data_IF_320221572962
#
_entry.id   IF_320221572962
#
_cell.length_a   1.000
_cell.length_b   1.000
_cell.length_c   1.000
_cell.angle_alpha   90.00
_cell.angle_beta   90.00
_cell.angle_gamma   90.00
#
_symmetry.space_group_name_H-M   'P 1'
#
loop_
_entity.id
_entity.type
_entity.pdbx_description
1 polymer ?
#
# COMPACT_ATOMS: atom_id res chain seq x y z
N UNK A 1 22.76 -9.64 -29.66
CA UNK A 1 23.56 -9.56 -28.39
C UNK A 1 23.68 -10.33 -27.21
N UNK A 2 24.54 -11.02 -26.72
CA UNK A 2 24.09 -11.92 -25.74
C UNK A 2 23.32 -11.10 -24.83
N UNK A 3 23.56 -11.66 -23.64
CA UNK A 3 22.31 -11.11 -22.30
C UNK A 3 22.81 -10.39 -21.21
N UNK A 4 24.77 -10.78 -21.20
CA UNK A 4 25.58 -10.08 -20.35
C UNK A 4 25.53 -8.76 -21.01
N UNK A 5 26.31 -8.82 -22.44
CA UNK A 5 26.53 -7.19 -23.15
C UNK A 5 25.01 -6.34 -23.10
N UNK A 6 23.89 -7.15 -23.27
CA UNK A 6 22.51 -6.55 -23.33
C UNK A 6 22.60 -5.81 -21.85
N UNK A 7 22.55 -6.43 -20.84
CA UNK A 7 22.33 -6.09 -19.86
C UNK A 7 23.51 -4.71 -18.84
N UNK A 8 24.55 -4.87 -19.55
CA UNK A 8 25.66 -4.25 -18.83
C UNK A 8 25.51 -3.35 -18.13
N UNK A 9 24.67 -2.14 -18.80
CA UNK A 9 24.49 -0.79 -18.55
C UNK A 9 22.97 -0.61 -17.90
N UNK A 10 22.38 -1.83 -17.70
CA UNK A 10 20.69 -1.78 -16.74
C UNK A 10 21.38 -1.45 -15.29
N UNK A 11 20.88 -1.07 -14.63
CA UNK A 11 20.83 -0.75 -12.78
C UNK A 11 19.96 -1.98 -12.31
N UNK A 12 20.38 -2.85 -11.03
CA UNK A 12 19.51 -3.44 -10.73
C UNK A 12 19.27 -5.29 -11.43
N UNK A 13 19.53 -5.54 -12.20
CA UNK A 13 19.55 -6.80 -13.19
C UNK A 13 18.09 -7.21 -13.28
N UNK A 14 17.79 -8.12 -12.51
CA UNK A 14 16.31 -8.99 -12.66
C UNK A 14 15.10 -7.83 -12.09
N UNK A 15 16.06 -6.86 -10.74
CA UNK A 15 14.95 -6.27 -9.74
C UNK A 15 15.46 -4.45 -10.25
N UNK A 16 15.19 -3.95 -11.41
CA UNK A 16 15.61 -2.90 -10.88
C UNK A 16 14.58 -1.97 -10.02
N UNK A 17 13.39 -2.58 -9.63
CA UNK A 17 12.54 -1.49 -9.03
C UNK A 17 13.33 -1.44 -7.57
N UNK A 18 14.16 -2.33 -6.79
CA UNK A 18 14.49 -2.63 -5.30
C UNK A 18 14.66 -1.44 -5.02
N UNK A 19 14.90 -1.09 -3.69
CA UNK A 19 15.14 0.02 -3.16
C UNK A 19 16.29 0.56 -2.72
N UNK A 20 17.70 -0.30 -3.22
CA UNK A 20 18.52 0.15 -2.83
C UNK A 20 19.47 0.64 -4.12
N UNK A 21 18.70 0.21 -5.77
CA UNK A 21 19.13 1.01 -6.48
C UNK A 21 18.01 1.99 -7.83
N UNK A 22 16.99 1.55 -7.04
CA UNK A 22 15.73 2.50 -7.26
C UNK A 22 16.48 4.00 -7.80
N UNK A 23 17.33 4.62 -6.83
CA UNK A 23 17.91 6.18 -7.40
C UNK A 23 18.20 5.73 -8.83
N UNK A 24 19.42 4.80 -9.06
CA UNK A 24 19.94 5.05 -10.35
C UNK A 24 19.04 4.35 -11.38
N UNK A 25 17.69 3.77 -11.29
CA UNK A 25 17.23 3.10 -12.19
C UNK A 25 15.82 3.75 -12.32
N UNK A 26 14.39 3.52 -11.64
CA UNK A 26 13.47 4.08 -11.58
C UNK A 26 13.55 5.86 -11.75
N UNK A 27 14.50 6.34 -10.75
CA UNK A 27 14.98 7.75 -9.95
C UNK A 27 15.82 8.23 -11.42
N UNK A 28 16.63 7.67 -12.26
CA UNK A 28 17.99 8.14 -12.65
C UNK A 28 16.87 9.08 -14.09
N UNK A 29 18.24 9.86 -14.27
CA UNK A 29 17.81 10.30 -15.48
C UNK A 29 17.56 9.67 -16.60
N UNK A 30 16.45 9.77 -17.33
CA UNK A 30 16.12 9.29 -18.83
C UNK A 30 17.45 9.22 -19.66
N UNK A 31 17.82 8.52 -21.17
CA UNK A 31 18.93 9.30 -22.14
C UNK A 31 18.67 10.66 -22.83
N UNK A 32 17.81 11.28 -22.57
CA UNK A 32 17.42 12.44 -22.83
C UNK A 32 18.07 13.67 -21.88
N UNK A 33 18.04 12.89 -20.53
CA UNK A 33 18.14 13.72 -19.41
C UNK A 33 16.86 14.11 -18.57
N UNK A 34 15.85 13.92 -18.65
CA UNK A 34 14.63 14.08 -18.26
C UNK A 34 14.68 13.59 -16.80
N UNK A 35 14.57 14.02 -15.61
CA UNK A 35 14.07 13.01 -14.22
C UNK A 35 13.15 12.20 -14.32
N UNK A 36 13.56 11.37 -14.08
CA UNK A 36 12.04 10.11 -13.93
C UNK A 36 11.66 9.97 -12.41
N UNK A 37 11.76 9.47 -11.43
CA UNK A 37 10.89 9.24 -10.18
C UNK A 37 11.63 9.82 -9.07
N UNK A 38 12.54 11.15 -9.65
CA UNK A 38 14.02 11.70 -8.40
C UNK A 38 14.28 13.08 -8.78
N UNK A 39 15.04 13.93 -7.81
CA UNK A 39 15.22 15.35 -8.63
C UNK A 39 14.36 16.42 -9.17
N UNK A 40 12.77 15.76 -9.11
CA UNK A 40 12.24 16.64 -9.70
C UNK A 40 11.93 18.05 -8.67
N UNK A 41 11.61 18.84 -9.78
CA UNK A 41 11.24 20.34 -8.91
C UNK A 41 9.66 19.63 -7.94
N UNK A 42 9.03 19.15 -8.50
CA UNK A 42 7.53 18.90 -8.00
C UNK A 42 8.12 17.63 -7.32
N UNK A 43 7.83 17.83 -5.35
CA UNK A 43 7.78 16.89 -4.72
C UNK A 43 7.19 15.61 -4.91
N UNK A 44 5.97 15.46 -5.87
CA UNK A 44 5.10 14.42 -5.71
C UNK A 44 5.31 13.71 -7.29
N UNK A 45 6.40 14.04 -7.92
CA UNK A 45 7.40 13.48 -8.87
C UNK A 45 8.48 12.53 -7.87
N UNK A 46 8.88 12.69 -7.13
CA UNK A 46 10.22 12.26 -6.23
C UNK A 46 9.86 10.78 -5.26
N UNK A 47 9.28 9.61 -5.82
CA UNK A 47 8.35 8.62 -5.50
C UNK A 47 9.61 7.96 -5.05
N UNK A 48 10.77 7.18 -5.42
CA UNK A 48 12.19 6.94 -5.17
C UNK A 48 12.99 7.24 -3.71
N UNK A 49 12.26 8.70 -3.88
CA UNK A 49 13.15 9.24 -2.59
C UNK A 49 11.75 9.10 -1.05
N UNK A 50 10.94 9.40 -1.49
CA UNK A 50 9.89 9.33 -0.31
C UNK A 50 9.56 7.61 0.31
N UNK A 51 9.38 6.90 -0.64
CA UNK A 51 9.30 5.29 -0.44
C UNK A 51 10.07 4.65 0.33
N UNK A 52 11.36 5.19 0.42
CA UNK A 52 12.64 4.62 1.25
C UNK A 52 11.96 5.18 2.88
N UNK A 53 11.15 6.08 3.14
CA UNK A 53 10.56 6.59 4.50
C UNK A 53 9.33 6.11 4.83
N UNK A 54 9.10 5.40 4.42
CA UNK A 54 7.51 4.49 4.73
C UNK A 54 7.61 3.67 5.44
N UNK A 55 6.62 3.75 6.11
CA UNK A 55 6.51 2.19 7.10
C UNK A 55 6.74 0.89 6.74
N UNK A 56 6.01 0.67 5.29
CA UNK A 56 6.58 -0.58 4.28
C UNK A 56 7.79 -0.84 3.96
N UNK A 57 8.58 0.51 3.98
CA UNK A 57 9.84 0.23 3.56
C UNK A 57 11.06 0.29 4.75
N UNK A 58 10.33 0.38 5.70
CA UNK A 58 11.13 0.56 6.93
C UNK A 58 10.49 -0.18 8.09
N UNK A 59 9.89 -0.51 8.31
CA UNK A 59 9.24 -1.50 9.46
C UNK A 59 9.54 -0.78 10.74
N UNK A 60 9.78 0.45 11.02
CA UNK A 60 9.90 1.34 12.37
C UNK A 60 9.11 1.78 13.08
N UNK A 61 7.53 0.74 12.63
CA UNK A 61 6.51 1.04 13.68
C UNK A 61 6.15 -0.82 14.21
N UNK A 62 6.82 -1.62 13.12
CA UNK A 62 6.67 -2.65 13.86
C UNK A 62 7.70 -2.61 15.01
N UNK A 63 9.15 -1.79 14.75
CA UNK A 63 9.73 -2.08 16.13
C UNK A 63 9.83 -1.30 17.15
N UNK A 64 8.97 -0.52 17.09
CA UNK A 64 8.58 0.76 17.99
C UNK A 64 7.37 0.27 18.57
N UNK A 65 6.61 -0.52 17.99
CA UNK A 65 5.36 -0.65 18.96
C UNK A 65 5.79 -2.29 19.96
N UNK A 66 6.33 -2.86 19.19
CA UNK A 66 7.10 -4.52 20.21
C UNK A 66 8.15 -3.65 21.31
N UNK A 67 8.94 -2.24 20.81
CA UNK A 67 9.87 -1.84 21.88
C UNK A 67 8.88 -1.36 23.07
N UNK A 68 8.03 -0.29 22.42
CA UNK A 68 6.91 -0.22 23.69
C UNK A 68 6.28 -1.39 24.77
N UNK A 69 5.68 -2.07 23.91
CA UNK A 69 5.41 -2.69 24.31
C UNK A 69 5.78 -3.86 25.46
N UNK A 70 7.12 -4.11 25.46
CA UNK A 70 7.93 -4.82 26.22
C UNK A 70 8.75 -3.57 27.19
N UNK A 71 8.46 -2.15 27.40
CA UNK A 71 8.43 -1.63 28.26
C UNK A 71 10.35 -1.08 28.05
N UNK A 72 10.36 -1.19 27.06
CA UNK A 72 12.61 -1.06 26.78
C UNK A 72 12.70 0.55 25.81
N UNK A 73 11.27 1.23 25.62
CA UNK A 73 10.90 2.57 24.89
C UNK A 73 9.62 3.11 25.88
N UNK A 74 9.49 4.35 26.35
CA UNK A 74 9.15 5.13 27.04
C UNK A 74 7.46 5.55 25.81
N UNK A 75 8.02 5.95 24.82
CA UNK A 75 7.31 6.60 23.64
C UNK A 75 7.53 5.83 22.41
N UNK A 76 7.08 5.98 21.01
CA UNK A 76 7.37 5.78 19.90
C UNK A 76 8.68 5.50 19.13
N UNK A 77 9.37 6.66 19.64
CA UNK A 77 10.36 7.19 19.10
C UNK A 77 11.68 6.23 19.68
N UNK A 78 12.26 5.34 18.77
CA UNK A 78 13.21 3.81 18.73
C UNK A 78 14.93 4.93 18.57
N UNK A 79 15.19 5.09 19.78
CA UNK A 79 17.07 5.68 19.96
C UNK A 79 17.85 5.02 19.03
N UNK A 80 18.65 5.83 18.53
CA UNK A 80 19.28 5.44 17.14
C UNK A 80 18.87 4.72 15.60
N UNK A 81 17.79 4.75 15.78
CA UNK A 81 16.88 4.29 14.93
C UNK A 81 16.69 5.88 13.79
N UNK A 82 17.57 5.61 12.75
CA UNK A 82 17.73 6.92 11.35
C UNK A 82 16.62 6.92 10.82
N UNK A 83 16.47 8.27 10.15
CA UNK A 83 15.26 8.32 8.66
C UNK A 83 15.92 7.23 7.88
N UNK A 84 15.05 6.48 7.45
CA UNK A 84 14.63 5.60 5.95
C UNK A 84 15.78 4.24 6.89
N UNK A 85 16.26 4.15 7.95
CA UNK A 85 16.69 2.50 8.24
C UNK A 85 15.74 1.66 7.99
N UNK A 86 16.00 0.18 7.82
CA UNK A 86 15.01 -0.68 7.73
C UNK A 86 15.35 -1.02 9.45
N UNK A 87 14.75 -1.64 9.70
CA UNK A 87 14.31 -2.40 11.53
C UNK A 87 15.18 -3.16 11.53
N UNK A 88 15.42 -4.38 10.53
CA UNK A 88 15.74 -5.18 10.26
C UNK A 88 17.30 -5.50 10.43
N UNK A 89 17.51 -4.36 10.01
CA UNK A 89 19.04 -3.33 10.39
C UNK A 89 19.58 -3.55 11.69
N UNK A 90 18.53 -2.68 12.78
CA UNK A 90 18.47 -2.35 13.52
C UNK A 90 19.22 -3.17 14.31
N UNK A 91 20.79 -2.58 15.10
CA UNK A 91 21.35 -3.52 15.93
C UNK A 91 20.14 -3.80 17.28
N UNK A 92 20.98 -4.85 17.92
CA UNK A 92 20.03 -5.56 19.25
C UNK A 92 18.65 -4.85 19.67
N UNK A 93 17.67 -5.30 18.63
CA UNK A 93 16.26 -4.81 18.64
C UNK A 93 15.39 -5.03 20.10
N UNK A 94 15.93 -5.63 20.80
CA UNK A 94 15.52 -5.82 21.84
C UNK A 94 16.52 -5.92 23.16
N UNK A 95 17.25 -5.23 22.77
CA UNK A 95 18.54 -4.77 23.93
C UNK A 95 18.68 -6.29 24.22
N UNK A 96 19.36 -7.58 23.70
CA UNK A 96 20.06 -8.61 24.11
C UNK A 96 18.78 -9.59 25.14
N UNK A 97 17.73 -8.90 24.88
CA UNK A 97 16.79 -10.07 25.70
C UNK A 97 16.59 -11.46 24.96
N UNK A 98 16.00 -12.25 25.23
CA UNK A 98 15.66 -13.91 25.03
C UNK A 98 14.78 -13.21 23.55
N UNK A 99 14.96 -13.88 22.52
CA UNK A 99 14.29 -14.14 21.00
C UNK A 99 14.51 -12.78 20.38
N UNK A 100 15.34 -11.88 20.64
CA UNK A 100 15.68 -10.95 19.81
C UNK A 100 15.94 -10.98 18.02
N UNK A 101 16.66 -12.36 17.83
CA UNK A 101 16.83 -12.95 16.72
C UNK A 101 16.16 -13.36 16.15
N UNK A 102 15.05 -13.88 16.80
CA UNK A 102 13.61 -14.55 16.39
C UNK A 102 12.94 -13.54 15.71
N UNK A 103 12.40 -12.44 16.70
CA UNK A 103 12.16 -10.98 16.62
C UNK A 103 12.61 -10.42 15.00
N UNK A 104 13.44 -10.62 15.20
CA UNK A 104 14.59 -9.60 13.67
C UNK A 104 14.41 -10.45 12.67
N UNK A 105 14.18 -11.98 12.70
CA UNK A 105 14.30 -13.06 11.79
C UNK A 105 12.35 -13.36 11.22
N UNK A 106 11.78 -13.18 12.13
CA UNK A 106 10.11 -13.78 12.37
C UNK A 106 8.79 -12.81 11.94
N UNK A 107 9.25 -11.13 12.61
CA UNK A 107 8.82 -9.99 12.74
C UNK A 107 9.36 -9.32 11.39
N UNK A 108 10.77 -8.75 11.89
CA UNK A 108 11.33 -7.71 11.05
C UNK A 108 11.51 -8.20 9.84
N UNK A 109 12.33 -9.45 9.44
CA UNK A 109 12.62 -9.15 8.10
C UNK A 109 11.46 -9.90 7.23
N UNK A 110 9.71 -9.94 7.32
CA UNK A 110 9.25 -10.47 6.71
C UNK A 110 8.27 -9.22 5.51
N UNK A 111 7.83 -9.53 4.65
CA UNK A 111 7.08 -8.50 4.02
C UNK A 111 7.39 -7.20 3.66
N UNK A 112 8.34 -6.29 4.47
CA UNK A 112 8.94 -5.06 4.11
C UNK A 112 9.45 -4.47 2.81
N UNK A 113 9.10 -3.93 1.60
CA UNK A 113 9.55 -3.16 0.56
C UNK A 113 10.89 -3.45 0.31
N UNK A 114 11.63 -3.35 1.32
CA UNK A 114 13.25 -3.13 1.20
C UNK A 114 14.61 -4.58 1.48
N UNK A 115 14.01 -5.78 1.08
CA UNK A 115 13.99 -7.41 0.79
C UNK A 115 13.73 -8.19 2.14
N UNK A 116 12.28 -7.79 2.64
CA UNK A 116 11.78 -8.32 3.19
C UNK A 116 11.14 -9.66 2.54
N UNK A 117 11.02 -10.95 3.33
CA UNK A 117 11.08 -12.21 3.00
C UNK A 117 9.33 -12.29 2.64
N UNK A 118 8.54 -13.30 2.19
CA UNK A 118 7.16 -13.07 1.81
C UNK A 118 6.92 -14.38 3.10
N UNK A 119 5.92 -14.75 3.73
CA UNK A 119 5.62 -15.76 4.35
C UNK A 119 5.21 -17.14 3.63
N UNK A 120 6.01 -18.12 3.90
CA UNK A 120 5.46 -19.53 3.56
C UNK A 120 3.71 -19.86 3.72
N UNK A 121 2.93 -20.46 3.05
CA UNK A 121 3.29 -21.23 1.96
C UNK A 121 3.36 -20.38 0.60
N UNK A 122 3.10 -19.05 0.76
CA UNK A 122 2.67 -18.34 -0.67
C UNK A 122 4.29 -18.28 -1.36
N UNK A 123 5.51 -18.77 -1.32
CA UNK A 123 6.30 -18.83 -1.84
C UNK A 123 7.19 -20.49 -2.20
N UNK A 124 7.42 -20.73 -3.06
CA UNK A 124 8.04 -21.99 -3.63
C UNK A 124 9.42 -21.49 -3.39
N UNK A 125 10.40 -21.24 -2.32
CA UNK A 125 11.37 -20.49 -2.43
C UNK A 125 11.61 -19.22 -1.02
N UNK A 126 12.51 -18.53 -1.32
CA UNK A 126 12.96 -17.27 -1.08
C UNK A 126 12.52 -16.15 -1.48
N UNK A 127 11.14 -15.51 -1.55
CA UNK A 127 10.68 -14.50 -2.76
C UNK A 127 10.63 -13.50 -1.53
N UNK A 128 11.28 -12.41 -1.90
CA UNK A 128 11.49 -10.92 -1.34
C UNK A 128 10.80 -10.04 -1.70
N UNK A 129 10.39 -9.02 -1.08
CA UNK A 129 10.07 -7.67 -1.20
C UNK A 129 10.82 -7.00 -1.87
N UNK A 130 10.58 -6.60 -3.27
CA UNK A 130 11.79 -5.62 -4.23
C UNK A 130 11.48 -4.47 -4.57
N UNK A 131 11.28 -3.46 -3.53
CA UNK A 131 10.37 -2.21 -3.87
C UNK A 131 9.74 -1.86 -4.56
N UNK A 132 9.30 -1.49 -6.09
CA UNK A 132 8.47 -0.52 -6.44
C UNK A 132 7.93 -1.74 -7.13
N UNK A 133 8.42 -3.02 -7.42
CA UNK A 133 8.17 -4.23 -8.36
C UNK A 133 7.24 -5.03 -7.34
N UNK A 134 7.34 -5.07 -6.11
CA UNK A 134 6.34 -5.46 -4.64
C UNK A 134 4.84 -5.07 -5.45
N UNK A 135 4.70 -4.02 -6.03
CA UNK A 135 3.55 -3.34 -6.37
C UNK A 135 3.10 -3.54 -7.99
N UNK A 136 4.39 -2.55 -8.69
CA UNK A 136 3.90 -2.42 -9.80
C UNK A 136 4.29 -3.41 -10.88
N UNK A 137 4.84 -4.64 -10.48
CA UNK A 137 4.92 -5.97 -10.73
C UNK A 137 3.70 -6.81 -10.34
N UNK A 138 2.79 -6.74 -10.80
CA UNK A 138 1.74 -7.59 -10.55
C UNK A 138 2.24 -9.19 -10.36
N UNK A 139 1.81 -10.52 -9.40
CA UNK A 139 2.23 -11.69 -9.22
C UNK A 139 1.38 -12.46 -8.51
N UNK A 140 0.83 -13.92 -9.20
CA UNK A 140 0.44 -14.98 -9.01
C UNK A 140 0.78 -15.31 -7.94
N UNK A 141 -0.40 -15.94 -6.83
CA UNK A 141 0.46 -15.97 -5.59
C UNK A 141 1.18 -17.76 -5.66
N UNK A 142 2.13 -17.70 -6.62
CA UNK A 142 3.12 -18.74 -7.30
C UNK A 142 4.14 -18.21 -7.27
N UNK A 143 4.26 -16.84 -7.74
CA UNK A 143 4.78 -15.94 -8.37
C UNK A 143 5.54 -17.04 -9.92
N UNK A 144 4.79 -17.12 -10.36
CA UNK A 144 5.30 -17.96 -11.11
C UNK A 144 4.64 -16.50 -12.77
N UNK A 145 5.44 -16.86 -14.01
CA UNK A 145 5.61 -16.21 -15.20
C UNK A 145 4.44 -16.68 -16.12
N UNK A 146 3.27 -16.40 -16.64
CA UNK A 146 2.42 -16.67 -17.45
C UNK A 146 1.98 -16.07 -18.57
N UNK A 147 2.95 -15.53 -18.68
CA UNK A 147 3.06 -14.20 -19.87
C UNK A 147 3.24 -15.11 -21.88
N UNK A 148 3.19 -14.45 -22.30
CA UNK A 148 3.95 -14.91 -23.67
C UNK A 148 5.30 -14.41 -24.18
N UNK A 149 5.59 -13.57 -23.43
CA UNK A 149 7.32 -12.72 -23.57
C UNK A 149 8.36 -14.27 -23.93
N UNK A 150 8.90 -14.09 -25.01
CA UNK A 150 9.42 -15.15 -25.61
C UNK A 150 11.27 -15.30 -24.69
N UNK A 151 11.56 -14.02 -24.26
CA UNK A 151 13.15 -13.98 -23.38
C UNK A 151 12.26 -14.38 -21.97
N UNK A 152 11.36 -14.53 -21.29
CA UNK A 152 10.80 -14.96 -19.99
C UNK A 152 10.71 -16.63 -20.14
N UNK A 153 11.75 -17.49 -19.29
CA UNK A 153 10.85 -19.14 -19.78
C UNK A 153 9.74 -18.97 -18.89
N UNK A 154 8.53 -19.24 -19.52
CA UNK A 154 7.39 -20.19 -18.93
C UNK A 154 7.59 -20.82 -17.47
N UNK A 155 6.53 -20.68 -16.67
CA UNK A 155 6.19 -21.24 -15.28
C UNK A 155 7.29 -21.19 -14.58
N UNK A 156 8.15 -20.44 -14.57
CA UNK A 156 9.43 -19.92 -13.90
C UNK A 156 9.43 -18.89 -12.16
N UNK A 157 9.40 -19.36 -11.60
CA UNK A 157 8.69 -19.03 -10.07
C UNK A 157 10.36 -17.30 -9.98
N UNK A 158 9.61 -16.74 -8.97
CA UNK A 158 10.59 -15.26 -9.01
C UNK A 158 10.20 -14.37 -9.90
N UNK A 159 9.07 -14.06 -10.42
CA UNK A 159 8.98 -13.74 -11.33
C UNK A 159 6.88 -12.37 -11.61
N UNK A 160 7.25 -11.79 -12.04
CA UNK A 160 5.28 -11.34 -12.05
C UNK A 160 4.82 -12.31 -13.09
N UNK A 161 3.57 -12.26 -13.41
CA UNK A 161 2.76 -12.96 -14.07
C UNK A 161 3.09 -12.47 -15.61
N UNK A 162 3.54 -11.52 -15.81
CA UNK A 162 3.31 -10.64 -17.41
C UNK A 162 4.45 -9.78 -17.23
N UNK A 163 5.50 -9.59 -17.92
CA UNK A 163 6.38 -8.30 -17.87
C UNK A 163 5.51 -7.31 -18.42
N UNK A 164 5.08 -6.74 -17.66
CA UNK A 164 4.18 -5.36 -17.53
C UNK A 164 4.34 -4.25 -16.36
N UNK A 165 4.33 -2.96 -16.37
CA UNK A 165 4.47 -2.48 -14.92
C UNK A 165 2.52 -1.91 -15.12
N UNK A 166 2.00 -1.75 -14.08
CA UNK A 166 0.86 -1.00 -13.56
C UNK A 166 0.47 -0.17 -12.29
N UNK A 167 -0.42 0.70 -12.53
CA UNK A 167 -0.88 1.43 -11.37
C UNK A 167 -2.06 0.77 -10.95
N UNK A 168 -2.88 0.25 -11.72
CA UNK A 168 -3.89 -0.58 -11.37
C UNK A 168 -3.87 -2.05 -10.33
N UNK A 169 -3.16 -1.67 -8.89
CA UNK A 169 -2.86 -2.44 -8.23
C UNK A 169 -4.12 -3.11 -7.56
N UNK A 170 -4.29 -4.35 -7.75
CA UNK A 170 -5.97 -5.02 -7.11
C UNK A 170 -5.39 -5.59 -5.70
N UNK A 171 -6.54 -5.44 -4.87
CA UNK A 171 -6.00 -5.72 -3.48
C UNK A 171 -5.59 -6.64 -2.83
N UNK A 172 -5.07 -8.15 -4.06
CA UNK A 172 -4.76 -9.36 -4.15
C UNK A 172 -3.12 -8.97 -3.68
N UNK A 173 -2.64 -8.18 -4.41
CA UNK A 173 -1.37 -8.17 -4.88
C UNK A 173 -0.51 -7.47 -3.51
N UNK A 174 -1.70 -6.29 -2.64
CA UNK A 174 -1.85 -6.30 -0.93
C UNK A 174 -1.13 -7.15 -0.61
N UNK A 175 -2.68 -8.22 -0.77
CA UNK A 175 -2.66 -9.89 0.25
C UNK A 175 -1.26 -10.71 -0.23
N UNK A 176 -0.74 -10.68 -0.59
CA UNK A 176 0.64 -11.24 -0.96
C UNK A 176 1.52 -10.85 0.65
N UNK A 177 1.52 -9.96 0.84
CA UNK A 177 2.09 -9.27 2.31
C UNK A 177 1.15 -9.19 3.23
N UNK A 178 0.09 -8.47 3.11
CA UNK A 178 -1.20 -8.33 3.90
C UNK A 178 -2.10 -9.20 4.10
N UNK A 179 -2.86 -9.45 5.80
CA UNK A 179 -3.90 -10.45 5.27
C UNK A 179 -3.07 -12.41 6.08
N UNK A 180 -2.35 -11.96 5.86
CA UNK A 180 -1.08 -13.21 5.45
C UNK A 180 -1.71 -14.43 7.16
N UNK A 181 -1.74 -13.64 8.22
CA UNK A 181 -1.96 -14.15 9.98
C UNK A 181 -1.41 -13.30 10.40
N UNK A 182 -0.81 -12.83 11.91
CA UNK A 182 -0.95 -12.58 12.70
C UNK A 182 0.54 -13.20 13.58
N UNK A 183 1.22 -12.11 14.12
CA UNK A 183 2.46 -12.01 14.43
C UNK A 183 1.84 -11.87 16.11
N UNK A 184 2.36 -13.06 16.65
CA UNK A 184 3.03 -13.22 18.34
C UNK A 184 3.49 -12.57 18.35
N UNK A 185 3.26 -11.42 19.66
CA UNK A 185 4.42 -10.44 20.26
C UNK A 185 5.06 -11.10 21.23
N UNK A 186 3.97 -12.00 21.76
CA UNK A 186 4.87 -12.73 23.12
C UNK A 186 6.08 -13.70 22.92
N UNK A 187 5.89 -14.47 21.64
CA UNK A 187 6.79 -15.49 21.44
C UNK A 187 7.41 -15.19 20.00
N UNK A 188 7.35 -14.14 20.07
CA UNK A 188 7.92 -13.08 18.36
C UNK A 188 8.06 -14.17 17.01
N UNK A 189 6.78 -14.59 16.74
CA UNK A 189 6.71 -15.60 15.84
C UNK A 189 5.39 -14.79 15.17
N UNK A 190 5.54 -15.43 13.48
CA UNK A 190 4.36 -15.15 12.59
C UNK A 190 3.32 -16.38 12.66
N UNK A 191 2.38 -16.12 12.80
CA UNK A 191 1.58 -17.55 12.86
C UNK A 191 0.47 -17.47 11.64
N UNK A 192 1.08 -18.12 10.33
CA UNK A 192 -0.02 -17.99 9.25
C UNK A 192 -1.46 -18.18 9.39
N UNK A 193 -2.58 -17.57 8.50
CA UNK A 193 -3.65 -17.99 8.64
C UNK A 193 -3.95 -19.09 8.51
N UNK A 194 -4.65 -20.21 9.23
CA UNK A 194 -4.81 -21.84 9.09
C UNK A 194 -5.27 -22.41 6.84
N UNK A 195 -6.36 -21.03 6.63
CA UNK A 195 -7.05 -20.87 5.89
C UNK A 195 -6.56 -20.22 4.44
N UNK A 196 -5.59 -20.07 4.39
CA UNK A 196 -4.73 -19.38 3.19
C UNK A 196 -4.55 -20.33 1.83
N UNK A 197 -4.51 -21.66 1.92
CA UNK A 197 -5.08 -22.25 0.97
C UNK A 197 -6.27 -22.54 0.13
N UNK A 198 -7.37 -21.28 0.53
CA UNK A 198 -8.57 -21.11 0.16
C UNK A 198 -9.17 -19.94 0.12
N UNK A 199 -7.90 -19.16 0.50
CA UNK A 199 -8.52 -17.90 0.87
C UNK A 199 -7.41 -16.63 -0.27
N UNK A 200 -6.66 -17.78 -1.13
CA UNK A 200 -4.93 -16.72 -1.90
C UNK A 200 -6.31 -16.93 -3.10
N UNK A 201 -6.35 -15.77 -3.98
CA UNK A 201 -6.92 -15.43 -5.12
C UNK A 201 -5.86 -14.86 -5.65
N UNK A 202 -5.90 -15.40 -6.94
CA UNK A 202 -5.22 -14.80 -8.57
C UNK A 202 -6.48 -13.56 -9.35
N UNK A 203 -5.85 -12.98 -9.80
CA UNK A 203 -6.68 -11.81 -9.85
C UNK A 203 -7.14 -11.99 -10.89
N UNK A 204 -6.60 -12.74 -12.28
CA UNK A 204 -6.98 -13.48 -12.89
C UNK A 204 -8.28 -14.56 -13.16
N UNK A 205 -8.85 -14.70 -11.45
CA UNK A 205 -9.94 -15.69 -11.07
C UNK A 205 -11.28 -14.51 -11.34
N UNK A 206 -11.18 -13.32 -12.07
CA UNK A 206 -12.20 -12.46 -12.27
C UNK A 206 -13.04 -11.47 -11.28
N UNK A 207 -13.85 -10.94 -11.47
CA UNK A 207 -14.62 -10.16 -10.13
C UNK A 207 -14.59 -10.94 -9.22
N UNK A 208 -13.94 -10.70 -7.54
CA UNK A 208 -14.55 -11.55 -6.67
C UNK A 208 -16.17 -10.92 -6.02
N UNK A 209 -16.21 -11.66 -6.04
CA UNK A 209 -17.70 -11.01 -5.12
C UNK A 209 -17.87 -10.47 -3.85
N UNK A 210 -18.62 -9.76 -3.10
CA UNK A 210 -18.47 -9.30 -1.85
C UNK A 210 -17.85 -10.37 -0.32
N UNK A 211 -18.53 -11.34 -0.44
CA UNK A 211 -18.27 -12.35 0.56
C UNK A 211 -17.01 -13.10 -0.09
N UNK A 212 -16.46 -13.12 -1.19
CA UNK A 212 -14.73 -13.59 -1.43
C UNK A 212 -13.83 -12.53 -1.25
N UNK A 213 -14.40 -11.44 -0.86
CA UNK A 213 -13.01 -10.27 -0.71
C UNK A 213 -13.20 -10.43 0.89
N UNK A 214 -14.67 -10.65 1.79
CA UNK A 214 -14.58 -10.89 3.22
C UNK A 214 -13.59 -11.95 3.31
N UNK A 215 -13.90 -12.88 2.99
CA UNK A 215 -13.23 -13.96 3.03
C UNK A 215 -11.28 -14.22 3.06
N UNK A 216 -11.23 -13.44 1.62
CA UNK A 216 -9.86 -13.25 1.42
C UNK A 216 -8.84 -11.88 2.67
N UNK A 217 -9.88 -10.80 2.75
CA UNK A 217 -9.33 -9.69 3.89
C UNK A 217 -9.19 -10.24 5.08
N UNK A 218 -10.05 -11.28 5.81
CA UNK A 218 -10.49 -11.85 6.73
C UNK A 218 -9.40 -12.14 7.93
N UNK A 219 -8.91 -11.48 8.85
CA UNK A 219 -8.00 -11.58 9.92
C UNK A 219 -8.45 -11.61 11.48
N UNK A 220 -8.32 -13.16 11.84
CA UNK A 220 -9.26 -13.39 13.25
C UNK A 220 -9.04 -11.90 13.76
N UNK A 221 -9.79 -11.53 14.35
CA UNK A 221 -9.74 -10.45 15.79
C UNK A 221 -9.82 -9.00 15.01
N UNK A 222 -9.85 -8.74 13.77
CA UNK A 222 -9.66 -7.73 13.15
C UNK A 222 -11.65 -7.38 12.62
N UNK A 223 -12.24 -6.18 12.23
CA UNK A 223 -13.02 -5.55 11.71
C UNK A 223 -12.59 -4.52 11.27
N UNK A 224 -13.42 -5.13 9.86
CA UNK A 224 -13.56 -4.07 8.63
C UNK A 224 -15.33 -3.50 8.57
N UNK A 225 -15.04 -2.25 8.08
CA UNK A 225 -16.11 -1.77 7.65
C UNK A 225 -16.37 -2.05 6.05
N UNK A 226 -17.69 -1.78 5.87
CA UNK A 226 -17.81 -2.45 4.20
C UNK A 226 -17.27 -1.98 2.99
N UNK A 227 -17.18 -0.71 3.33
CA UNK A 227 -16.24 -0.02 2.56
C UNK A 227 -14.13 -0.64 2.41
N UNK A 228 -13.78 -0.43 3.19
CA UNK A 228 -12.51 -1.78 3.73
C UNK A 228 -12.49 -3.04 2.83
N UNK A 229 -13.48 -3.66 2.66
CA UNK A 229 -14.37 -4.79 2.39
C UNK A 229 -14.11 -4.55 0.73
N UNK A 230 -15.30 -3.80 0.31
CA UNK A 230 -15.75 -3.80 -1.36
C UNK A 230 -14.58 -2.58 -2.11
N UNK A 231 -13.77 -1.71 -1.47
CA UNK A 231 -13.01 -1.14 -2.50
C UNK A 231 -11.53 -1.79 -2.50
N UNK A 232 -10.67 -1.45 -3.70
CA UNK A 232 -9.44 -1.95 -3.27
C UNK A 232 -8.22 -1.12 -2.08
N UNK A 233 -7.57 -1.39 -1.98
CA UNK A 233 -6.82 -0.58 -0.98
C UNK A 233 -6.45 0.84 -1.25
N UNK A 234 -5.92 0.63 -2.73
CA UNK A 234 -5.43 1.92 -3.29
C UNK A 234 -6.33 2.91 -3.54
N UNK A 235 -8.18 2.62 -3.25
CA UNK A 235 -9.20 3.28 -3.52
C UNK A 235 -8.76 4.42 -2.50
N UNK A 236 -8.30 3.97 -1.68
CA UNK A 236 -8.58 4.48 0.01
C UNK A 236 -6.98 5.02 0.19
N UNK A 237 -6.12 4.04 0.55
CA UNK A 237 -4.64 4.11 0.61
C UNK A 237 -3.55 5.44 -0.61
N UNK A 238 -3.53 6.44 0.10
CA UNK A 238 -2.76 7.52 -1.20
C UNK A 238 -1.72 7.18 -1.42
N UNK A 239 -1.30 8.16 -2.23
CA UNK A 239 0.06 8.04 -3.15
C UNK A 239 1.16 7.79 -1.62
N UNK A 240 1.06 9.20 -0.78
CA UNK A 240 1.31 9.47 0.74
C UNK A 240 1.48 8.07 1.52
N UNK A 241 0.63 7.06 1.82
CA UNK A 241 0.18 6.26 2.84
C UNK A 241 1.20 5.40 2.40
N UNK A 242 1.14 5.00 1.30
CA UNK A 242 1.71 3.78 0.26
C UNK A 242 3.13 3.66 0.29
N UNK A 243 3.16 4.65 -0.53
CA UNK A 243 4.66 5.59 -0.87
C UNK A 243 5.63 6.50 -0.18
N UNK A 244 5.33 6.69 0.77
CA UNK A 244 5.74 7.91 1.89
C UNK A 244 5.51 9.29 1.69
N UNK A 245 5.59 10.33 2.32
CA UNK A 245 5.41 11.66 1.84
C UNK A 245 7.00 12.48 2.44
N UNK A 246 7.96 11.90 2.49
CA UNK A 246 9.30 11.86 2.62
C UNK A 246 9.89 11.92 4.36
N UNK A 247 8.67 12.10 5.06
CA UNK A 247 8.55 12.18 7.00
C UNK A 247 8.69 10.45 7.35
N UNK A 248 9.18 10.35 8.39
CA UNK A 248 9.95 8.86 8.80
C UNK A 248 8.89 9.35 9.75
N UNK A 249 8.58 7.96 10.16
CA UNK A 249 7.14 7.54 11.23
C UNK A 249 7.63 5.44 12.03
N UNK A 250 8.04 5.85 13.04
CA UNK A 250 8.00 4.97 14.03
C UNK A 250 6.34 4.36 14.22
N UNK A 251 5.40 4.85 14.08
CA UNK A 251 3.91 5.01 13.67
C UNK A 251 2.94 4.78 13.14
N UNK A 252 1.87 3.38 13.07
CA UNK A 252 1.12 3.71 11.76
C UNK A 252 -0.08 4.61 11.81
N UNK A 253 -0.04 4.82 13.14
CA UNK A 253 -1.37 5.59 13.47
C UNK A 253 -0.93 7.33 12.77
N UNK A 254 0.55 7.94 13.28
CA UNK A 254 1.09 8.69 12.81
C UNK A 254 0.95 9.09 11.19
N UNK A 255 1.54 7.50 10.62
CA UNK A 255 1.52 7.61 9.19
C UNK A 255 0.56 7.68 8.08
N UNK A 256 -0.81 7.67 9.26
CA UNK A 256 -1.94 7.48 8.29
C UNK A 256 -2.15 8.92 7.53
N UNK A 257 -2.53 8.95 6.20
CA UNK A 257 -2.64 10.55 5.20
C UNK A 257 -4.37 10.33 4.98
N UNK A 258 -4.94 9.38 4.94
CA UNK A 258 -6.41 9.38 4.87
C UNK A 258 -7.21 8.76 5.76
N UNK A 259 -8.72 9.38 6.47
CA UNK A 259 -9.35 8.82 7.41
C UNK A 259 -10.78 9.09 6.94
N UNK A 260 -12.02 8.11 7.73
CA UNK A 260 -13.00 8.38 7.14
C UNK A 260 -13.88 10.22 6.70
N UNK A 261 -13.29 10.85 7.77
CA UNK A 261 -13.85 12.09 7.69
C UNK A 261 -13.42 12.91 6.43
N UNK A 262 -12.21 11.74 5.96
CA UNK A 262 -11.97 13.05 4.82
C UNK A 262 -12.75 13.07 3.32
N UNK A 263 -13.34 11.59 2.77
CA UNK A 263 -14.61 12.06 2.62
C UNK A 263 -15.84 12.02 2.90
N UNK A 264 -16.30 11.65 4.41
CA UNK A 264 -18.01 11.41 4.87
C UNK A 264 -18.05 12.63 5.62
N UNK A 265 -16.73 13.74 6.25
CA UNK A 265 -16.82 14.68 6.45
C UNK A 265 -17.05 13.98 8.63
N UNK A 266 -17.84 15.19 8.82
CA UNK A 266 -18.28 15.82 10.41
C UNK A 266 -19.98 15.62 10.15
N UNK A 267 -20.62 15.83 11.44
CA UNK A 267 -21.85 16.32 11.70
C UNK A 267 -21.74 17.75 11.58
N UNK A 268 -20.82 18.89 12.08
CA UNK A 268 -21.11 20.36 12.00
C UNK A 268 -20.25 20.30 10.59
N UNK A 269 -18.78 19.70 10.01
CA UNK A 269 -18.14 20.35 8.52
C UNK A 269 -18.27 19.00 6.93
N UNK A 270 -18.54 19.52 6.43
CA UNK A 270 -18.27 18.96 4.86
C UNK A 270 -16.73 18.40 4.84
N UNK A 271 -16.55 17.32 4.13
CA UNK A 271 -15.31 17.08 3.59
C UNK A 271 -14.54 18.48 2.72
N UNK A 272 -13.01 18.41 2.78
CA UNK A 272 -12.43 19.44 2.25
C UNK A 272 -12.24 19.08 0.68
N UNK A 273 -12.64 20.34 -0.09
CA UNK A 273 -12.65 20.00 -1.61
C UNK A 273 -11.84 21.14 -1.70
N UNK A 274 -11.35 20.35 -3.68
CA UNK A 274 -10.18 21.69 -4.51
C UNK A 274 -11.54 21.54 -5.73
N UNK A 275 -11.18 22.94 -5.79
CA UNK A 275 -11.39 23.12 -7.42
C UNK A 275 -10.39 22.91 -8.18
N UNK A 276 -10.29 22.22 -9.11
CA UNK A 276 -9.11 22.03 -10.25
C UNK A 276 -9.02 23.32 -11.01
N UNK A 277 -7.73 24.12 -10.92
CA UNK A 277 -7.76 24.86 -11.79
C UNK A 277 -6.36 24.82 -12.46
N UNK A 278 -5.60 24.38 -12.44
CA UNK A 278 -4.11 24.66 -13.08
C UNK A 278 -4.02 23.23 -13.73
N UNK A 279 -3.98 22.94 -15.11
CA UNK A 279 -4.06 22.09 -16.19
C UNK A 279 -2.17 21.60 -15.69
N UNK A 280 -1.78 22.01 -15.48
CA UNK A 280 -0.16 21.26 -14.90
C UNK A 280 -0.42 20.95 -13.31
N UNK A 281 -1.12 20.59 -12.90
CA UNK A 281 -1.33 19.97 -12.00
C UNK A 281 -0.82 18.09 -11.93
N UNK A 282 -0.64 17.13 -11.14
CA UNK A 282 -0.24 16.05 -11.61
C UNK A 282 -1.53 15.20 -11.33
N UNK A 283 -2.66 15.74 -11.26
CA UNK A 283 -3.80 14.93 -11.41
C UNK A 283 -4.04 14.53 -13.00
N UNK A 284 -3.62 15.78 -13.75
CA UNK A 284 -4.04 15.78 -15.16
C UNK A 284 -2.73 14.48 -15.63
N UNK A 285 -1.53 13.74 -14.93
CA UNK A 285 -1.00 13.13 -15.50
C UNK A 285 -2.02 11.45 -15.60
N UNK A 286 -2.82 11.15 -14.27
CA UNK A 286 -3.40 10.16 -14.11
C UNK A 286 -3.73 9.53 -15.19
N UNK A 287 -4.60 9.90 -15.93
CA UNK A 287 -4.96 9.06 -17.31
C UNK A 287 -3.76 8.57 -18.12
N UNK A 288 -2.46 8.87 -18.01
CA UNK A 288 -1.58 8.13 -18.95
C UNK A 288 -1.32 6.72 -18.66
N UNK A 289 -1.18 6.85 -17.12
CA UNK A 289 -0.91 5.20 -16.88
C UNK A 289 -2.62 4.44 -15.96
N UNK A 290 -3.52 4.96 -15.80
CA UNK A 290 -4.66 4.70 -15.41
C UNK A 290 -5.82 5.03 -16.10
N UNK A 291 -6.15 3.81 -16.96
CA UNK A 291 -7.66 3.68 -17.82
C UNK A 291 -8.76 3.67 -17.31
N UNK A 292 -9.06 3.79 -16.07
CA UNK A 292 -10.03 3.93 -15.46
C UNK A 292 -10.05 5.26 -15.14
N UNK A 293 -9.11 6.08 -14.68
CA UNK A 293 -9.15 7.45 -14.40
C UNK A 293 -10.84 8.24 -15.23
N UNK A 294 -11.52 9.24 -13.88
CA UNK A 294 -12.48 9.34 -14.86
C UNK A 294 -12.12 10.46 -15.70
N UNK A 295 -12.62 10.76 -16.45
CA UNK A 295 -12.45 12.49 -17.55
C UNK A 295 -12.65 13.61 -16.47
N UNK A 296 -11.31 14.31 -17.05
CA UNK A 296 -10.92 15.90 -15.11
C UNK A 296 -10.77 16.72 -16.57
N UNK A 297 -11.66 17.88 -16.01
CA UNK A 297 -12.09 18.83 -16.68
C UNK A 297 -11.36 20.25 -15.45
N UNK A 298 -11.32 21.51 -16.23
CA UNK A 298 -10.32 22.31 -15.15
C UNK A 298 -12.43 22.59 -14.45
N UNK A 299 -12.33 23.29 -13.44
CA UNK A 299 -13.24 23.51 -13.14
C UNK A 299 -14.29 22.67 -11.50
N UNK A 300 -13.83 20.88 -12.41
CA UNK A 300 -13.96 20.19 -11.33
C UNK A 300 -13.56 20.60 -9.63
N UNK A 301 -14.09 19.53 -9.29
CA UNK A 301 -14.15 19.67 -7.57
C UNK A 301 -13.69 18.33 -7.40
N UNK A 302 -12.62 17.87 -6.81
CA UNK A 302 -12.13 16.71 -6.04
C UNK A 302 -12.45 16.64 -4.53
N UNK A 303 -12.27 15.52 -3.57
CA UNK A 303 -11.94 15.34 -2.00
C UNK A 303 -10.59 15.45 -2.16
N UNK A 304 -10.27 16.00 -0.94
CA UNK A 304 -8.42 16.54 -0.48
C UNK A 304 -8.60 15.31 0.83
N UNK A 305 -7.57 15.52 0.91
CA UNK A 305 -7.44 14.94 2.52
C UNK A 305 -6.95 15.81 3.56
N UNK A 306 -6.83 15.86 4.84
CA UNK A 306 -6.96 16.93 5.67
C UNK A 306 -5.19 17.19 5.73
N UNK A 307 -4.78 16.45 5.37
CA UNK A 307 -3.42 16.40 5.04
C UNK A 307 -2.79 17.09 3.80
N UNK A 308 -3.77 16.88 3.09
CA UNK A 308 -3.34 18.25 1.90
C UNK A 308 -3.14 17.79 1.01
N UNK A 309 -3.64 15.94 0.87
CA UNK A 309 -3.56 15.05 -0.57
C UNK A 309 -4.55 15.21 -1.33
N UNK A 310 -4.16 15.72 -2.30
CA UNK A 310 -5.51 15.67 -4.16
C UNK A 310 -6.26 14.06 -3.72
N UNK A 311 -7.57 14.01 -3.87
CA UNK A 311 -8.12 12.49 -4.13
C UNK A 311 -8.98 12.58 -5.31
N UNK A 312 -8.46 12.67 -7.25
CA UNK A 312 -8.91 13.25 -7.99
C UNK A 312 -10.06 11.59 -8.43
N UNK A 313 -10.17 10.80 -7.65
CA UNK A 313 -11.17 9.60 -8.34
C UNK A 313 -12.49 10.15 -6.92
N UNK A 314 -11.95 10.69 -6.60
CA UNK A 314 -13.47 11.29 -5.88
C UNK A 314 -13.91 12.65 -6.01
N UNK A 315 -15.41 12.32 -7.01
CA UNK A 315 -15.83 13.30 -7.72
C UNK A 315 -17.57 13.32 -7.92
N UNK A 316 -17.50 14.01 -8.34
CA UNK A 316 -19.62 14.41 -8.40
C UNK A 316 -19.61 13.85 -9.47
N UNK A 317 -21.24 13.16 -9.27
CA UNK A 317 -21.63 12.64 -10.07
C UNK A 317 -23.44 12.77 -9.98
N UNK A 318 -23.56 13.95 -10.60
CA UNK A 318 -24.97 14.83 -10.45
C UNK A 318 -24.65 15.62 -8.71
N UNK A 319 -25.57 15.27 -7.98
CA UNK A 319 -25.49 15.85 -7.12
C UNK A 319 -24.80 14.56 -5.71
N UNK A 320 -24.28 13.86 -5.91
CA UNK A 320 -23.73 13.07 -5.48
C UNK A 320 -22.29 12.76 -4.92
N UNK A 321 -21.29 12.72 -3.96
CA UNK A 321 -20.24 12.10 -4.68
C UNK A 321 -19.90 10.80 -4.82
N UNK A 322 -18.86 10.34 -5.31
CA UNK A 322 -18.61 9.16 -5.88
C UNK A 322 -17.35 8.58 -5.35
N UNK A 323 -16.69 7.82 -5.40
CA UNK A 323 -15.87 6.87 -5.64
C UNK A 323 -15.73 6.19 -6.74
N UNK A 324 -14.02 6.65 -7.37
CA UNK A 324 -14.29 5.56 -8.70
C UNK A 324 -12.98 4.35 -8.37
N UNK A 325 -13.42 3.35 -8.35
CA UNK A 325 -12.39 2.36 -8.45
C UNK A 325 -11.13 2.66 -9.38
N UNK A 326 -10.04 3.06 -8.82
CA UNK A 326 -8.43 2.70 -9.84
C UNK A 326 -8.38 1.48 -10.05
N UNK A 327 -8.81 0.42 -10.02
CA UNK A 327 -8.57 -0.91 -10.43
C UNK A 327 -9.76 -1.58 -11.42
N UNK A 328 -10.87 -1.20 -11.38
CA UNK A 328 -12.07 -1.60 -11.84
C UNK A 328 -12.74 -0.56 -12.20
N UNK A 329 -12.68 0.73 -12.29
CA UNK A 329 -13.55 1.78 -12.41
C UNK A 329 -15.09 2.06 -12.34
N UNK A 330 -15.42 0.87 -11.40
CA UNK A 330 -17.21 0.91 -10.28
C UNK A 330 -16.58 2.15 -9.48
N UNK A 331 -18.23 2.71 -9.63
CA UNK A 331 -18.20 3.79 -8.72
C UNK A 331 -18.92 3.30 -7.62
N UNK A 332 -18.93 4.20 -6.35
CA UNK A 332 -19.13 4.08 -5.31
C UNK A 332 -19.79 5.51 -4.56
N UNK A 333 -21.04 5.55 -3.93
CA UNK A 333 -21.43 6.61 -3.73
C UNK A 333 -20.98 6.96 -2.21
N UNK A 334 -20.78 7.96 -1.83
CA UNK A 334 -20.14 8.54 -0.36
C UNK A 334 -20.63 9.43 0.06
N UNK A 335 -21.69 9.00 1.13
CA UNK A 335 -22.58 9.54 1.87
C UNK A 335 -22.05 10.44 2.51
N UNK A 336 -22.84 11.89 2.75
CA UNK A 336 -21.96 12.38 3.70
C UNK A 336 -22.38 12.99 5.29
N UNK A 337 -21.65 12.88 6.21
CA UNK A 337 -22.47 12.45 7.57
C UNK A 337 -23.00 13.88 8.06
N UNK A 338 -22.40 14.77 7.96
CA UNK A 338 -23.78 16.16 7.60
C UNK A 338 -25.27 15.64 7.26
N UNK A 339 -26.33 16.01 8.18
CA UNK A 339 -27.38 16.10 8.22
C UNK A 339 -28.40 14.27 7.92
N UNK A 340 -27.26 13.95 8.42
CA UNK A 340 -27.29 12.46 8.74
C UNK A 340 -27.85 11.61 10.06
N UNK A 341 -28.34 10.44 10.42
CA UNK A 341 -28.12 9.74 11.80
C UNK A 341 -27.01 9.49 12.28
N UNK A 342 -25.64 9.59 11.42
CA UNK A 342 -24.59 9.41 11.82
C UNK A 342 -24.22 10.02 13.16
N UNK A 343 -23.98 8.90 14.30
CA UNK A 343 -23.51 9.16 15.56
C UNK A 343 -21.98 9.50 16.31
N UNK A 344 -21.25 9.30 14.72
CA UNK A 344 -19.64 9.33 15.15
C UNK A 344 -18.87 9.90 15.79
N UNK A 345 -18.19 9.79 16.51
CA UNK A 345 -17.21 10.79 17.30
C UNK A 345 -16.06 10.81 16.29
N UNK A 346 -15.53 12.41 15.83
CA UNK A 346 -14.76 12.50 14.98
C UNK A 346 -13.05 12.07 14.98
N UNK A 347 -13.21 11.67 16.41
CA UNK A 347 -11.67 11.42 17.13
C UNK A 347 -11.28 9.69 16.65
N UNK A 348 -12.87 9.25 16.80
CA UNK A 348 -12.77 7.74 16.67
C UNK A 348 -13.12 7.39 14.86
N UNK A 349 -12.24 7.48 14.23
CA UNK A 349 -11.62 6.89 13.20
C UNK A 349 -11.65 5.23 12.48
N UNK A 350 -11.39 4.57 13.72
CA UNK A 350 -11.10 2.82 13.46
C UNK A 350 -12.25 2.31 12.71
N UNK A 351 -11.89 1.07 12.27
CA UNK A 351 -12.79 0.38 11.43
C UNK A 351 -14.03 -0.17 12.47
N UNK A 352 -13.39 -0.47 13.72
CA UNK A 352 -13.96 -0.36 14.74
C UNK A 352 -15.44 0.25 15.32
N UNK A 353 -15.07 1.82 14.90
CA UNK A 353 -16.47 2.81 15.50
C UNK A 353 -17.30 2.22 14.11
N UNK A 354 -16.81 3.08 12.68
CA UNK A 354 -17.87 2.30 11.86
C UNK A 354 -18.45 1.06 11.86
N UNK A 355 -18.35 0.00 11.97
CA UNK A 355 -18.07 -1.11 11.75
C UNK A 355 -19.50 -1.38 12.56
N UNK A 356 -19.90 -0.87 13.70
CA UNK A 356 -21.14 -1.42 13.99
C UNK A 356 -22.00 -0.84 13.35
N UNK A 357 -22.13 0.32 12.15
CA UNK A 357 -23.29 0.73 11.48
C UNK A 357 -22.91 0.41 9.82
N UNK A 358 -22.03 -0.02 9.55
CA UNK A 358 -21.05 -0.45 8.19
C UNK A 358 -20.62 -1.76 8.07
N UNK A 359 -20.64 -2.96 8.69
CA UNK A 359 -21.20 -3.79 8.29
C UNK A 359 -22.12 -4.46 7.88
N UNK A 360 -21.44 -5.71 7.18
CA UNK A 360 -22.32 -6.46 5.96
C UNK A 360 -23.91 -6.50 6.07
N UNK A 361 -24.65 -6.61 7.67
CA UNK A 361 -25.99 -6.76 7.94
C UNK A 361 -26.80 -5.55 8.27
N UNK A 362 -26.16 -4.29 8.20
CA UNK A 362 -26.62 -3.28 8.42
C UNK A 362 -27.69 -2.97 7.17
N UNK A 363 -28.55 -3.01 7.79
CA UNK A 363 -29.92 -2.74 6.74
C UNK A 363 -29.96 -1.09 6.12
N UNK A 364 -29.05 -0.13 6.24
CA UNK A 364 -28.84 1.13 5.28
C UNK A 364 -27.42 1.27 4.76
N UNK A 365 -27.69 1.43 3.31
CA UNK A 365 -26.67 1.66 2.71
C UNK A 365 -26.26 3.09 3.16
#
# INVERSE_FOLDING_TARGET
LDETTAHAQMFGGSHPGSLEIASLSCGGPGGNGVSCHSGNQETGKNLVDSVKTSIMSTKAGELSVVRMTFGLDKTKEVAGLTKGQVAYRYPSPLQGRPNEGIFQQNCLNQCHQSGGELPVPLSQGKIQGNGCESCHILTNPTHTYIGDDTTIKGNKSGYGMVHNLTTQIPYNQCNQCHNQGSHDIIKMEFSVRPDMGKVIRDWTAGYSTWTDRLSDYYLPGELFAKCEVSLDCIDCHTRQDVMGDGKFYTSQHDAVHIQCLDCHGTKEKLPVTKKVENPKDLMFEEPITNPKFPALQKGDEIFMTTRGEELPFLRHKGDHWIQTSRVTGKTFKIPLVVGSQCKQVPEEQGADSCHKCHARTALHP
#
